data_IF_569529632166
#
_entry.id   IF_569529632166
#
_cell.length_a   1.000
_cell.length_b   1.000
_cell.length_c   1.000
_cell.angle_alpha   90.00
_cell.angle_beta   90.00
_cell.angle_gamma   90.00
#
_symmetry.space_group_name_H-M   'P 1'
#
loop_
_entity.id
_entity.type
_entity.pdbx_description
1 polymer ?
#
# COMPACT_ATOMS: atom_id res chain seq x y z
N UNK A 1 12.38 -6.76 1.86
CA UNK A 1 12.36 -5.56 2.67
C UNK A 1 11.32 -5.38 3.48
N UNK A 2 11.21 -5.26 4.69
CA UNK A 2 10.04 -5.54 5.44
C UNK A 2 10.12 -4.38 6.51
N UNK A 3 9.01 -3.70 7.03
CA UNK A 3 8.80 -3.20 7.90
C UNK A 3 7.79 -3.37 9.21
N UNK A 4 8.25 -3.23 10.80
CA UNK A 4 7.70 -3.82 11.91
C UNK A 4 6.70 -2.56 12.29
N UNK A 5 5.69 -2.54 12.65
CA UNK A 5 5.00 -2.05 13.34
C UNK A 5 3.93 -3.09 14.77
N UNK A 6 4.02 -2.30 15.88
CA UNK A 6 4.00 -3.40 17.28
C UNK A 6 2.24 -2.16 18.05
N UNK A 7 1.78 -3.12 17.73
CA UNK A 7 0.23 -2.61 18.24
C UNK A 7 -0.06 -3.46 19.95
N UNK A 8 -0.42 -2.33 20.89
CA UNK A 8 -0.51 -2.66 21.86
C UNK A 8 -2.18 -2.37 22.26
N UNK A 9 -3.25 -2.92 23.08
CA UNK A 9 -4.68 -2.75 23.38
C UNK A 9 -4.12 -1.57 24.04
N UNK A 10 -5.31 -0.09 24.15
CA UNK A 10 -4.86 0.66 25.22
C UNK A 10 -6.03 -0.33 26.42
N UNK A 11 -5.72 -0.16 27.76
CA UNK A 11 -6.33 -0.38 28.75
C UNK A 11 -8.06 0.25 29.04
N UNK A 12 -7.56 1.87 28.55
CA UNK A 12 -8.25 2.64 28.85
C UNK A 12 -9.64 2.60 27.55
N UNK A 13 -9.20 2.82 26.46
CA UNK A 13 -9.93 2.69 25.09
C UNK A 13 -10.56 1.78 24.71
N UNK A 14 -10.22 0.33 25.00
CA UNK A 14 -10.30 -0.81 24.57
C UNK A 14 -9.50 -0.91 22.87
N UNK A 15 -8.94 0.16 22.31
CA UNK A 15 -8.57 -0.25 20.83
C UNK A 15 -7.12 -0.31 20.92
N UNK A 16 -6.85 -1.35 19.54
CA UNK A 16 -5.05 -1.23 19.21
C UNK A 16 -4.26 0.15 18.73
N UNK A 17 -3.14 0.39 19.40
CA UNK A 17 -2.35 1.64 19.43
C UNK A 17 -1.44 1.56 19.23
N UNK A 18 -0.93 1.57 17.79
CA UNK A 18 0.75 1.98 17.67
C UNK A 18 1.86 2.14 18.61
N UNK A 19 2.49 1.20 19.30
CA UNK A 19 3.41 1.95 20.50
C UNK A 19 4.27 1.12 20.39
N UNK A 20 5.54 1.21 18.95
CA UNK A 20 6.58 1.02 18.05
C UNK A 20 6.39 0.84 16.81
N UNK A 21 7.44 0.92 16.29
CA UNK A 21 7.34 0.54 14.98
C UNK A 21 9.06 0.91 14.12
N UNK A 22 9.42 0.34 13.03
CA UNK A 22 10.83 -0.15 12.59
C UNK A 22 10.44 0.61 11.23
N UNK A 23 9.68 1.75 10.58
CA UNK A 23 9.53 1.94 8.92
C UNK A 23 10.82 2.19 8.32
N UNK A 24 10.87 1.52 7.76
CA UNK A 24 12.18 2.12 6.13
C UNK A 24 11.42 1.90 4.95
N UNK A 25 10.59 1.71 4.72
CA UNK A 25 9.58 1.71 3.85
C UNK A 25 8.36 2.20 3.36
N UNK A 26 8.20 3.62 3.70
CA UNK A 26 6.58 4.15 4.49
C UNK A 26 6.37 4.19 2.86
N UNK A 27 4.50 4.36 2.76
CA UNK A 27 3.79 3.91 1.47
C UNK A 27 3.06 5.08 1.58
N UNK A 28 3.35 6.72 1.28
CA UNK A 28 2.22 7.54 1.41
C UNK A 28 2.20 7.95 3.34
N UNK A 29 3.13 8.03 3.86
CA UNK A 29 2.71 8.30 5.37
C UNK A 29 4.09 8.33 6.26
N UNK A 30 4.13 9.51 7.05
CA UNK A 30 5.85 9.22 8.04
C UNK A 30 5.01 8.89 8.95
N UNK A 31 6.35 8.25 9.79
CA UNK A 31 5.98 7.87 11.49
C UNK A 31 6.06 8.55 12.66
N UNK A 32 6.57 9.96 12.78
CA UNK A 32 6.05 10.64 13.63
C UNK A 32 4.39 11.09 13.98
N UNK A 33 3.59 11.35 12.92
CA UNK A 33 2.57 11.72 12.66
C UNK A 33 1.79 9.75 12.95
N UNK A 34 2.30 9.44 13.66
CA UNK A 34 1.52 8.05 13.65
C UNK A 34 1.58 7.11 14.72
N UNK A 35 2.97 8.07 15.78
CA UNK A 35 2.97 7.02 16.73
C UNK A 35 1.88 7.02 18.00
N UNK A 36 1.38 6.12 18.70
CA UNK A 36 0.68 6.54 19.91
C UNK A 36 -1.10 6.14 19.08
N UNK A 37 -1.37 6.39 18.09
CA UNK A 37 -2.75 6.40 17.72
C UNK A 37 -3.30 4.94 17.34
N UNK A 38 -4.55 4.95 17.57
CA UNK A 38 -5.19 3.50 17.41
C UNK A 38 -5.16 3.17 15.72
N UNK A 39 -5.75 1.77 15.47
CA UNK A 39 -5.71 1.31 13.90
C UNK A 39 -6.89 2.17 13.37
N UNK A 40 -7.60 2.64 13.69
CA UNK A 40 -8.99 3.10 12.74
C UNK A 40 -8.31 4.84 12.94
N UNK A 41 -7.46 5.68 13.94
CA UNK A 41 -6.90 7.09 13.41
C UNK A 41 -5.78 6.75 12.36
N UNK A 42 -4.92 5.75 12.46
CA UNK A 42 -4.23 5.74 11.33
C UNK A 42 -4.33 5.63 9.98
N UNK A 43 -5.80 4.93 9.94
CA UNK A 43 -6.57 5.27 8.45
C UNK A 43 -7.30 6.02 7.97
N UNK A 44 -7.99 7.40 8.55
CA UNK A 44 -9.10 8.05 8.61
C UNK A 44 -8.13 8.55 7.29
N UNK A 45 -7.22 8.57 6.63
CA UNK A 45 -7.15 9.31 5.26
C UNK A 45 -7.61 8.59 4.35
N UNK A 46 -7.50 6.82 4.29
CA UNK A 46 -8.48 5.81 3.11
C UNK A 46 -9.76 6.03 3.38
N UNK A 47 -10.04 6.27 2.19
CA UNK A 47 -11.69 6.56 1.48
C UNK A 47 -12.46 4.83 2.22
N UNK A 48 -13.67 5.16 2.15
CA UNK A 48 -14.14 4.05 2.89
C UNK A 48 -13.97 3.22 4.26
N UNK A 49 -12.89 3.49 4.91
CA UNK A 49 -11.86 2.85 5.83
C UNK A 49 -12.81 2.74 7.05
N UNK A 50 -13.47 3.82 7.63
CA UNK A 50 -14.70 4.08 8.66
C UNK A 50 -15.81 3.10 8.78
N UNK A 51 -16.70 3.22 7.34
CA UNK A 51 -17.84 3.03 7.10
C UNK A 51 -17.70 1.61 7.11
N UNK A 52 -16.61 0.87 6.08
CA UNK A 52 -16.82 -0.97 5.96
C UNK A 52 -15.70 -1.43 7.04
N UNK A 53 -14.54 -1.04 7.03
CA UNK A 53 -13.33 -1.79 7.49
C UNK A 53 -12.79 -1.80 9.17
N UNK A 54 -13.38 -0.36 9.97
CA UNK A 54 -12.48 0.09 11.01
C UNK A 54 -13.01 -1.56 12.12
N UNK A 55 -14.64 -1.37 12.11
CA UNK A 55 -14.78 -2.21 13.29
C UNK A 55 -14.84 -3.97 12.91
N UNK A 56 -14.34 -4.06 11.52
CA UNK A 56 -13.97 -5.51 11.53
C UNK A 56 -12.73 -5.95 11.43
N UNK A 57 -11.55 -4.87 11.71
CA UNK A 57 -10.17 -5.22 11.73
C UNK A 57 -9.98 -5.06 13.07
N UNK A 58 -10.51 -4.04 13.97
CA UNK A 58 -10.71 -3.77 15.29
C UNK A 58 -10.96 -5.15 16.10
N UNK A 59 -12.10 -6.40 15.54
CA UNK A 59 -12.60 -7.53 16.01
C UNK A 59 -12.07 -8.05 15.99
N UNK A 60 -10.68 -8.28 14.24
CA UNK A 60 -9.89 -9.06 14.39
C UNK A 60 -8.87 -9.42 15.11
N UNK A 61 -8.41 -7.85 15.23
CA UNK A 61 -6.74 -7.88 16.45
C UNK A 61 -7.42 -8.59 17.45
N UNK A 62 -8.64 -7.94 18.34
CA UNK A 62 -9.20 -9.07 19.22
C UNK A 62 -9.05 -9.87 19.43
N UNK A 63 -9.84 -10.74 18.32
CA UNK A 63 -9.91 -12.50 18.14
C UNK A 63 -8.29 -13.19 17.79
N UNK A 64 -7.54 -12.06 17.13
CA UNK A 64 -6.51 -13.15 16.59
C UNK A 64 -5.75 -13.73 17.46
N UNK A 65 -5.50 -15.41 17.54
CA UNK A 65 -4.73 -15.99 18.64
C UNK A 65 -3.78 -16.55 18.30
N UNK A 66 -2.52 -16.07 18.93
CA UNK A 66 -1.02 -16.30 19.18
C UNK A 66 -0.77 -17.60 18.39
N UNK A 67 -1.46 -18.32 18.11
CA UNK A 67 -1.58 -20.27 17.19
C UNK A 67 -2.11 -19.75 15.54
N UNK A 68 -2.24 -18.42 15.60
CA UNK A 68 -3.20 -17.82 14.05
C UNK A 68 -2.16 -16.71 13.63
N UNK A 69 -2.17 -16.84 11.91
CA UNK A 69 -1.96 -15.53 11.55
C UNK A 69 -2.39 -15.26 10.29
N UNK A 70 -2.58 -13.99 9.90
CA UNK A 70 -3.34 -13.53 8.50
C UNK A 70 -2.01 -12.81 7.74
N UNK A 71 -2.33 -13.05 6.65
CA UNK A 71 -1.59 -12.70 5.39
C UNK A 71 -2.65 -11.76 4.47
N UNK A 72 -2.39 -10.82 4.03
CA UNK A 72 -2.88 -10.39 2.97
C UNK A 72 -1.84 -9.37 2.28
N UNK A 73 -2.32 -8.82 0.26
CA UNK A 73 -1.56 -8.70 -0.35
C UNK A 73 -2.75 -7.18 -0.66
N UNK A 74 -1.58 -6.02 -1.07
CA UNK A 74 -1.95 -5.37 -1.24
C UNK A 74 -1.01 -4.45 -2.33
N UNK A 75 -1.23 -3.35 -3.45
CA UNK A 75 -0.18 -2.78 -4.05
C UNK A 75 -0.29 -1.30 -4.55
N UNK A 76 0.50 -0.61 -5.14
CA UNK A 76 0.43 0.47 -5.24
C UNK A 76 1.11 0.73 -6.75
N UNK A 77 0.47 1.62 -7.30
CA UNK A 77 1.15 2.26 -8.77
C UNK A 77 2.34 3.36 -8.37
N UNK A 78 3.42 3.58 -8.43
CA UNK A 78 4.20 4.85 -8.59
C UNK A 78 5.12 5.04 -9.50
N UNK A 79 5.95 6.17 -9.52
CA UNK A 79 6.81 6.22 -11.38
C UNK A 79 8.12 6.48 -10.51
N UNK A 80 8.82 6.04 -11.54
CA UNK A 80 10.32 5.70 -11.01
C UNK A 80 11.02 7.07 -12.08
N UNK A 81 11.46 8.32 -11.38
CA UNK A 81 12.20 9.18 -11.94
C UNK A 81 13.92 8.82 -12.65
N UNK A 82 13.78 9.79 -13.41
CA UNK A 82 15.10 9.59 -13.73
C UNK A 82 16.38 9.63 -12.81
N UNK A 83 17.10 8.74 -12.79
CA UNK A 83 18.01 9.16 -11.59
C UNK A 83 17.66 8.64 -10.63
N UNK A 84 16.60 8.25 -9.94
CA UNK A 84 16.12 7.81 -8.55
C UNK A 84 17.16 6.55 -7.85
N UNK A 85 17.93 7.15 -6.71
CA UNK A 85 18.05 5.96 -5.60
C UNK A 85 16.30 4.89 -5.73
N UNK A 86 17.30 3.82 -5.32
CA UNK A 86 16.00 2.89 -4.63
C UNK A 86 15.89 3.41 -3.21
N UNK A 87 16.44 4.12 -2.66
CA UNK A 87 16.31 4.46 -1.32
C UNK A 87 15.12 5.38 -1.31
N UNK A 88 15.29 5.98 -2.21
CA UNK A 88 14.08 7.19 -2.34
C UNK A 88 12.84 7.03 -3.26
N UNK A 89 13.02 6.09 -3.87
CA UNK A 89 11.70 4.54 -4.46
C UNK A 89 11.15 3.61 -3.49
N UNK A 90 11.91 3.50 -2.31
CA UNK A 90 11.11 2.53 -1.32
C UNK A 90 10.79 3.95 -0.16
N UNK A 91 11.14 5.17 -0.01
CA UNK A 91 11.08 6.00 1.33
C UNK A 91 10.10 7.01 0.79
N UNK A 92 8.97 6.44 0.68
CA UNK A 92 7.56 7.59 0.12
C UNK A 92 6.91 7.67 1.08
N UNK A 93 7.12 9.05 2.08
CA UNK A 93 6.73 9.74 3.04
C UNK A 93 4.70 10.74 2.61
N UNK A 94 4.74 10.71 1.72
CA UNK A 94 3.31 11.57 0.80
C UNK A 94 3.21 11.26 -0.18
N UNK A 95 1.47 10.98 -0.19
CA UNK A 95 0.98 9.97 -2.05
C UNK A 95 1.23 11.20 -2.95
N UNK A 96 1.56 12.59 -2.57
CA UNK A 96 1.77 12.48 -4.36
C UNK A 96 3.27 12.47 -4.61
N UNK A 97 4.02 11.64 -3.68
CA UNK A 97 6.01 11.59 -4.13
C UNK A 97 5.74 10.10 -4.68
N UNK A 98 4.44 9.15 -4.64
CA UNK A 98 4.24 8.16 -5.88
C UNK A 98 4.34 8.61 -7.28
N UNK A 99 3.97 9.85 -7.43
CA UNK A 99 3.74 10.40 -9.32
C UNK A 99 5.06 11.71 -9.37
N UNK A 100 5.95 11.74 -8.60
CA UNK A 100 6.89 12.98 -8.83
C UNK A 100 6.74 13.42 -10.28
N UNK A 101 6.82 14.88 -10.60
CA UNK A 101 6.70 15.81 -12.01
C UNK A 101 5.66 15.53 -13.07
N UNK A 102 4.10 14.46 -12.62
CA UNK A 102 3.13 13.87 -13.43
C UNK A 102 2.79 15.10 -13.82
N UNK A 103 2.55 15.38 -14.99
CA UNK A 103 1.49 15.92 -16.51
C UNK A 103 1.49 14.96 -17.45
N UNK A 104 0.36 14.31 -17.33
CA UNK A 104 -0.43 13.17 -17.86
C UNK A 104 0.96 12.47 -19.42
N UNK A 105 1.29 13.57 -19.85
CA UNK A 105 1.82 13.62 -21.51
C UNK A 105 2.96 12.75 -21.82
N UNK A 106 4.12 12.28 -20.61
CA UNK A 106 5.08 11.86 -20.92
C UNK A 106 5.26 10.62 -20.40
N UNK A 107 4.51 10.00 -19.61
CA UNK A 107 4.94 8.65 -18.31
C UNK A 107 4.95 7.48 -19.61
N UNK A 108 6.42 7.11 -19.68
CA UNK A 108 6.54 5.87 -20.65
C UNK A 108 6.29 4.28 -19.46
N UNK A 109 6.12 3.46 -19.89
CA UNK A 109 5.77 2.22 -19.44
C UNK A 109 7.17 1.72 -18.48
N UNK A 110 8.27 2.07 -19.27
CA UNK A 110 9.28 1.38 -18.58
C UNK A 110 9.58 2.09 -16.87
N UNK A 111 9.16 3.52 -16.75
CA UNK A 111 9.34 3.74 -15.32
C UNK A 111 8.22 4.00 -14.30
N UNK A 112 7.27 3.02 -14.90
CA UNK A 112 6.06 2.05 -13.99
C UNK A 112 6.98 1.15 -13.02
N UNK A 113 6.37 1.68 -11.85
CA UNK A 113 6.79 0.49 -11.08
C UNK A 113 5.01 0.12 -10.26
N UNK A 114 5.50 -1.17 -10.05
CA UNK A 114 4.08 -1.83 -8.88
C UNK A 114 4.91 -2.24 -7.68
N UNK A 115 4.12 -1.39 -6.58
CA UNK A 115 4.90 -1.70 -5.39
C UNK A 115 3.68 -2.71 -4.57
N UNK A 116 4.45 -4.05 -4.55
CA UNK A 116 3.56 -5.17 -4.22
C UNK A 116 4.14 -5.05 -2.63
N UNK A 117 3.04 -4.80 -1.46
CA UNK A 117 2.99 -4.86 0.05
C UNK A 117 2.46 -6.52 0.21
N UNK A 118 3.30 -7.05 0.85
CA UNK A 118 2.33 -8.36 1.68
C UNK A 118 2.68 -8.27 3.17
N UNK A 119 1.48 -8.22 3.74
CA UNK A 119 1.17 -7.93 5.20
C UNK A 119 1.07 -8.71 5.94
N UNK A 120 1.52 -9.20 7.31
CA UNK A 120 1.48 -9.81 8.18
C UNK A 120 0.72 -9.82 9.49
N UNK A 121 0.36 -10.41 10.02
CA UNK A 121 -0.41 -10.01 11.85
C UNK A 121 -0.21 -11.10 12.66
N UNK A 122 0.53 -11.26 13.77
CA UNK A 122 0.60 -11.93 14.40
C UNK A 122 0.75 -11.50 15.91
N UNK A 123 -0.14 -12.10 16.71
CA UNK A 123 -0.19 -12.01 18.28
C UNK A 123 1.09 -12.48 18.94
N UNK A 124 2.03 -11.80 19.79
CA UNK A 124 2.85 -12.29 20.79
C UNK A 124 2.53 -13.30 21.59
N UNK A 125 2.62 -14.50 22.37
CA UNK A 125 2.35 -14.79 23.13
C UNK A 125 2.46 -14.05 24.82
N UNK A 126 3.58 -13.83 24.75
CA UNK A 126 4.10 -13.10 25.98
C UNK A 126 3.67 -11.97 26.66
N UNK A 127 3.43 -10.54 25.24
CA UNK A 127 3.13 -9.53 25.68
C UNK A 127 2.08 -9.47 24.87
N UNK A 128 1.21 -10.10 24.77
CA UNK A 128 -0.32 -9.85 23.60
C UNK A 128 -0.22 -8.75 23.05
N UNK A 129 0.91 -8.39 22.24
CA UNK A 129 1.02 -7.48 21.16
C UNK A 129 0.86 -8.20 20.02
N UNK A 130 0.52 -7.35 19.29
CA UNK A 130 0.45 -7.82 17.57
C UNK A 130 1.54 -6.88 17.15
N UNK A 131 2.36 -7.49 16.11
CA UNK A 131 3.32 -7.55 15.31
C UNK A 131 2.43 -7.71 13.80
N UNK A 132 2.41 -5.93 12.90
CA UNK A 132 2.05 -5.82 11.67
C UNK A 132 3.68 -5.85 11.05
N UNK A 133 3.46 -6.80 10.24
CA UNK A 133 4.84 -6.43 9.42
C UNK A 133 4.28 -6.31 8.02
N UNK A 134 5.11 -5.37 7.36
CA UNK A 134 4.74 -5.28 5.80
C UNK A 134 6.43 -5.81 5.12
N UNK A 135 6.17 -6.47 4.20
CA UNK A 135 7.30 -6.78 3.28
C UNK A 135 6.96 -5.86 1.81
N UNK A 136 8.00 -5.15 1.58
CA UNK A 136 7.80 -4.32 0.14
C UNK A 136 8.56 -5.13 -0.83
N UNK A 137 7.90 -5.68 -2.26
CA UNK A 137 9.07 -5.22 -3.09
C UNK A 137 8.51 -4.18 -4.10
N UNK A 138 9.34 -4.24 -5.38
CA UNK A 138 8.93 -3.50 -6.45
C UNK A 138 9.41 -4.11 -8.02
N UNK A 139 8.76 -4.35 -8.41
CA UNK A 139 8.33 -5.06 -9.89
C UNK A 139 7.96 -4.11 -10.85
N UNK A 140 9.22 -3.79 -11.99
CA UNK A 140 8.40 -2.89 -13.08
C UNK A 140 7.18 -3.56 -14.21
N UNK A 141 6.43 -2.41 -14.55
CA UNK A 141 4.81 -2.52 -15.05
C UNK A 141 5.34 -3.88 -16.18
N UNK A 142 6.77 -3.64 -17.28
CA UNK A 142 7.25 -4.69 -18.18
C UNK A 142 7.39 -5.87 -17.69
N UNK A 143 8.13 -6.31 -16.44
CA UNK A 143 8.48 -7.24 -15.76
C UNK A 143 6.97 -7.95 -15.36
N UNK A 144 5.88 -7.30 -15.56
CA UNK A 144 4.81 -8.54 -15.14
C UNK A 144 4.43 -8.96 -16.19
N UNK A 145 4.42 -10.55 -15.78
CA UNK A 145 3.99 -11.89 -16.30
C UNK A 145 2.64 -11.82 -17.13
N UNK A 146 2.64 -12.14 -18.39
CA UNK A 146 1.63 -11.74 -19.28
C UNK A 146 0.06 -12.39 -18.71
N UNK A 147 0.66 -13.69 -18.28
CA UNK A 147 -0.57 -14.33 -17.59
C UNK A 147 -1.38 -13.51 -16.41
N UNK A 148 -0.77 -12.91 -15.73
CA UNK A 148 -0.75 -12.08 -14.65
C UNK A 148 -1.86 -10.51 -14.96
N UNK A 149 -1.81 -10.41 -16.15
CA UNK A 149 -1.62 -8.69 -16.94
C UNK A 149 -3.26 -8.19 -16.44
N UNK A 150 -4.09 -9.50 -17.40
CA UNK A 150 -5.46 -9.39 -17.02
C UNK A 150 -6.04 -9.11 -15.89
N UNK A 151 -5.45 -10.18 -14.51
CA UNK A 151 -5.83 -10.19 -13.55
C UNK A 151 -5.43 -8.43 -12.43
N UNK A 152 -4.52 -8.20 -13.19
CA UNK A 152 -3.90 -6.98 -11.99
C UNK A 152 -4.98 -5.98 -12.82
N UNK A 153 -5.58 -5.74 -14.40
CA UNK A 153 -6.43 -4.85 -14.80
C UNK A 153 -7.75 -4.63 -14.25
N UNK A 154 -7.91 -6.13 -14.25
CA UNK A 154 -9.63 -6.59 -13.06
C UNK A 154 -9.41 -6.27 -12.11
N UNK A 155 -8.45 -6.21 -10.90
CA UNK A 155 -8.73 -5.50 -9.65
C UNK A 155 -8.21 -4.21 -9.91
N UNK A 156 -7.28 -3.48 -10.73
CA UNK A 156 -7.49 -1.87 -10.71
C UNK A 156 -9.23 -1.80 -11.31
N UNK A 157 -9.75 -1.97 -12.22
CA UNK A 157 -10.91 -1.45 -12.27
C UNK A 157 -12.38 -1.98 -11.20
N UNK A 158 -11.94 -2.84 -10.18
CA UNK A 158 -12.92 -3.49 -9.23
C UNK A 158 -12.56 -2.48 -7.93
N UNK A 159 -11.77 -1.49 -7.62
CA UNK A 159 -11.46 -0.47 -6.59
C UNK A 159 -12.84 0.47 -6.96
N UNK A 160 -13.27 0.64 -5.89
CA UNK A 160 -14.40 1.89 -5.59
C UNK A 160 -13.67 3.14 -5.76
N UNK A 161 -14.32 4.26 -6.71
CA UNK A 161 -13.77 5.29 -7.38
C UNK A 161 -13.40 6.20 -6.53
N UNK A 162 -13.52 6.46 -5.23
CA UNK A 162 -13.23 6.92 -4.00
C UNK A 162 -11.47 6.15 -3.89
N UNK A 163 -11.19 4.83 -3.86
CA UNK A 163 -10.10 4.41 -3.69
C UNK A 163 -9.55 4.45 -4.85
N UNK A 164 -9.75 4.19 -5.67
CA UNK A 164 -8.80 4.93 -7.45
C UNK A 164 -8.33 6.20 -7.08
N UNK A 165 -9.20 7.29 -6.71
CA UNK A 165 -8.80 8.58 -7.15
C UNK A 165 -7.35 8.65 -5.64
N UNK A 166 -7.90 8.35 -4.67
CA UNK A 166 -7.03 7.81 -3.21
C UNK A 166 -5.55 7.14 -3.87
N UNK A 167 -5.98 6.09 -4.84
CA UNK A 167 -4.14 5.36 -5.23
C UNK A 167 -4.19 5.75 -6.74
N UNK A 168 -4.69 7.31 -7.23
CA UNK A 168 -3.73 8.10 -8.01
C UNK A 168 -4.32 7.16 -9.75
N UNK A 169 -5.11 6.57 -9.41
CA UNK A 169 -5.91 5.44 -10.62
C UNK A 169 -5.48 6.49 -11.94
N UNK A 170 -6.04 7.96 -11.81
CA UNK A 170 -6.14 9.22 -12.95
C UNK A 170 -5.35 9.41 -13.53
N UNK A 171 -3.65 9.18 -12.19
CA UNK A 171 -2.52 9.65 -13.58
C UNK A 171 -2.16 8.41 -14.12
N UNK A 172 -2.22 7.36 -13.57
CA UNK A 172 -1.62 6.22 -14.35
C UNK A 172 -2.54 4.63 -15.34
N UNK A 173 -3.78 4.93 -15.17
CA UNK A 173 -4.34 4.12 -15.11
C UNK A 173 -4.45 3.65 -16.99
N UNK A 174 -4.12 5.10 -18.00
CA UNK A 174 -4.04 4.39 -19.78
C UNK A 174 -2.90 3.66 -20.02
N UNK A 175 -1.94 4.07 -18.94
CA UNK A 175 -0.55 3.67 -19.49
C UNK A 175 -0.57 2.33 -19.17
N UNK A 176 -0.68 1.69 -17.33
CA UNK A 176 -1.04 0.58 -17.52
C UNK A 176 -2.04 -0.56 -17.97
N UNK A 177 -2.74 -0.23 -17.85
CA UNK A 177 -3.84 -0.60 -18.85
C UNK A 177 -4.06 -1.13 -20.27
N UNK A 178 -3.56 -0.05 -20.77
CA UNK A 178 -2.83 0.04 -21.95
C UNK A 178 -1.96 -0.96 -22.00
N UNK A 179 -0.49 -1.07 -21.75
CA UNK A 179 0.65 -2.12 -21.72
C UNK A 179 -0.28 -3.66 -21.36
N UNK A 180 -1.02 -3.43 -20.29
CA UNK A 180 -1.36 -4.80 -19.95
C UNK A 180 -2.48 -5.56 -20.96
N UNK A 181 -3.01 -4.81 -21.53
CA UNK A 181 -3.98 -5.21 -22.12
C UNK A 181 -3.81 -5.08 -24.52
N UNK A 182 -2.45 -4.94 -24.52
CA UNK A 182 -1.61 -4.57 -25.90
C UNK A 182 -1.80 -3.65 -26.32
N UNK A 183 -2.94 -2.34 -26.19
CA UNK A 183 -3.03 -1.28 -26.86
C UNK A 183 -2.09 -0.30 -26.74
N UNK A 184 -1.88 -0.33 -28.42
CA UNK A 184 -0.84 0.53 -28.84
C UNK A 184 -0.85 2.38 -28.10
N UNK A 185 -0.33 2.45 -27.60
CA UNK A 185 0.69 3.57 -26.49
C UNK A 185 0.73 4.25 -28.44
N UNK A 186 0.10 5.13 -28.51
CA UNK A 186 -0.44 6.12 -29.74
C UNK A 186 0.83 6.75 -30.02
N UNK A 187 1.84 6.01 -30.88
CA UNK A 187 2.90 6.57 -31.66
C UNK A 187 2.58 7.66 -32.37
N UNK A 188 2.62 8.86 -32.27
CA UNK A 188 2.39 9.69 -32.76
C UNK A 188 3.57 10.27 -33.95
N UNK A 189 3.43 9.71 -35.34
CA UNK A 189 4.08 9.72 -36.10
C UNK A 189 4.68 10.80 -36.94
#
# INVERSE_FOLDING_TARGET
MEDFNVFVKSPTTGSHCLAASATLFPAGWCMPARMGKSVTSLHEPVPLWESRLSTSVEHYFTRLAPKSSMQRHYFFVQIEPPNCSLAELLFIQQGKDFFPGSRHVDMDHHSVIIRHERQTFRRLLRSDAIVFTVRTSLQRLTEVPEDQRAALVQEIRNWPEEIARYKGRHVWDEVVVGWCLGGRLGGKG
#
